data_IF_317191572955
#
_entry.id   IF_317191572955
#
_cell.length_a   1.000
_cell.length_b   1.000
_cell.length_c   1.000
_cell.angle_alpha   90.00
_cell.angle_beta   90.00
_cell.angle_gamma   90.00
#
_symmetry.space_group_name_H-M   'P 1'
#
loop_
_entity.id
_entity.type
_entity.pdbx_description
1 polymer ?
#
# COMPACT_ATOMS: atom_id res chain seq x y z
N UNK A 1 -15.12 -16.94 -0.04
CA UNK A 1 -15.77 -16.43 -1.53
C UNK A 1 -14.86 -15.83 -2.24
N UNK A 2 -14.33 -16.05 -3.42
CA UNK A 2 -13.26 -15.15 -3.87
C UNK A 2 -14.07 -13.99 -4.33
N UNK A 3 -13.35 -12.85 -3.38
CA UNK A 3 -13.88 -11.26 -3.70
C UNK A 3 -12.98 -11.31 -4.77
N UNK A 4 -13.37 -11.39 -6.14
CA UNK A 4 -12.65 -10.74 -7.16
C UNK A 4 -12.72 -9.27 -7.34
N UNK A 5 -12.07 -8.63 -7.20
CA UNK A 5 -11.88 -7.00 -7.13
C UNK A 5 -11.51 -6.74 -8.71
N UNK A 6 -12.78 -6.39 -9.34
CA UNK A 6 -12.81 -5.57 -10.33
C UNK A 6 -12.02 -3.92 -10.41
N UNK A 7 -10.36 -4.56 -11.00
CA UNK A 7 -9.25 -3.62 -11.43
C UNK A 7 -9.73 -2.54 -12.53
N UNK A 8 -10.50 -3.10 -13.73
CA UNK A 8 -10.82 -2.11 -14.51
C UNK A 8 -11.79 -1.01 -14.22
N UNK A 9 -12.84 -1.98 -13.28
CA UNK A 9 -13.45 -0.50 -12.54
C UNK A 9 -13.16 0.38 -12.18
N UNK A 10 -12.21 -0.29 -11.13
CA UNK A 10 -11.36 0.75 -10.14
C UNK A 10 -10.19 1.69 -10.79
N UNK A 11 -9.38 1.66 -12.22
CA UNK A 11 -9.16 1.84 -12.76
C UNK A 11 -9.62 3.22 -13.40
N UNK A 12 -11.07 2.59 -13.92
CA UNK A 12 -11.98 3.60 -14.47
C UNK A 12 -12.07 4.71 -13.68
N UNK A 13 -12.37 4.55 -12.72
CA UNK A 13 -13.21 5.33 -11.02
C UNK A 13 -11.62 6.42 -11.40
N UNK A 14 -10.05 5.60 -10.61
CA UNK A 14 -9.44 6.57 -10.82
C UNK A 14 -8.60 7.32 -11.58
N UNK A 15 -9.33 6.88 -12.93
CA UNK A 15 -8.54 7.64 -14.21
C UNK A 15 -9.55 9.13 -14.41
N UNK A 16 -10.57 9.00 -13.27
CA UNK A 16 -11.66 10.39 -13.34
C UNK A 16 -11.68 10.88 -12.36
N UNK A 17 -10.83 10.44 -11.24
CA UNK A 17 -10.22 10.96 -10.05
C UNK A 17 -10.11 12.49 -9.97
N UNK A 18 -10.62 13.55 -9.66
CA UNK A 18 -9.62 14.64 -9.25
C UNK A 18 -9.13 14.58 -7.78
N UNK A 19 -7.76 14.84 -7.54
CA UNK A 19 -7.23 14.88 -6.65
C UNK A 19 -6.84 16.12 -6.00
N UNK A 20 -7.41 16.01 -4.68
CA UNK A 20 -7.55 17.12 -3.45
C UNK A 20 -6.00 17.09 -3.14
N UNK A 21 -5.00 17.81 -3.94
CA UNK A 21 -3.96 17.74 -3.34
C UNK A 21 -3.70 18.48 -2.45
N UNK A 22 -4.38 19.62 -2.10
CA UNK A 22 -4.28 20.61 -1.11
C UNK A 22 -4.75 20.00 0.32
N UNK A 23 -6.02 19.01 0.08
CA UNK A 23 -6.00 18.30 1.21
C UNK A 23 -5.07 17.37 1.41
N UNK A 24 -4.85 16.95 0.35
CA UNK A 24 -4.15 15.53 0.79
C UNK A 24 -2.62 16.13 1.40
N UNK A 25 -2.10 16.60 1.18
CA UNK A 25 -0.69 17.46 1.80
C UNK A 25 -1.05 18.10 3.38
N UNK A 26 -2.05 18.53 3.08
CA UNK A 26 -2.65 18.88 4.75
C UNK A 26 -2.67 17.96 5.77
N UNK A 27 -2.93 16.79 5.17
CA UNK A 27 -3.43 15.32 5.82
C UNK A 27 -1.89 14.94 6.30
N UNK A 28 -1.47 14.68 4.92
CA UNK A 28 0.46 14.22 5.21
C UNK A 28 1.38 15.04 6.09
N UNK A 29 1.47 16.44 5.95
CA UNK A 29 1.72 17.52 6.83
C UNK A 29 1.82 17.76 8.04
N UNK A 30 0.20 16.78 8.68
CA UNK A 30 0.03 16.54 10.21
C UNK A 30 0.96 15.13 10.56
N UNK A 31 1.32 14.50 9.68
CA UNK A 31 2.19 12.91 10.14
C UNK A 31 3.18 13.25 10.20
N UNK A 32 3.86 14.40 8.98
CA UNK A 32 5.42 14.93 8.89
C UNK A 32 5.32 15.44 10.12
N UNK A 33 4.61 16.67 10.70
CA UNK A 33 4.89 17.49 11.92
C UNK A 33 4.47 16.88 13.28
N UNK A 34 3.43 15.69 13.46
CA UNK A 34 3.14 15.73 14.68
C UNK A 34 3.37 13.97 15.26
N UNK A 35 3.78 13.09 14.07
CA UNK A 35 4.63 11.78 13.88
C UNK A 35 3.07 10.94 13.69
N UNK A 36 2.86 9.95 13.80
CA UNK A 36 1.82 8.76 13.98
C UNK A 36 1.30 8.49 15.17
N UNK A 37 0.41 8.96 15.50
CA UNK A 37 -0.43 8.66 16.68
C UNK A 37 -0.62 6.98 16.82
N UNK A 38 -0.16 6.22 18.20
CA UNK A 38 -0.79 5.30 18.47
C UNK A 38 -2.29 5.00 18.96
N UNK A 39 -3.06 3.99 18.08
CA UNK A 39 -4.19 3.59 18.68
C UNK A 39 -4.01 3.00 18.83
N UNK A 40 -5.64 2.85 20.21
CA UNK A 40 -5.94 1.70 20.57
C UNK A 40 -7.61 1.08 19.61
N UNK A 41 -7.84 -0.11 19.78
CA UNK A 41 -8.97 -0.58 18.80
C UNK A 41 -9.99 -1.13 19.72
N UNK A 42 -11.21 -0.47 19.76
CA UNK A 42 -12.73 -1.67 19.93
C UNK A 42 -12.40 -2.33 19.01
N UNK A 43 -12.59 -3.56 19.38
CA UNK A 43 -12.75 -4.70 18.62
C UNK A 43 -14.19 -4.58 17.77
N UNK A 44 -15.29 -4.55 18.61
CA UNK A 44 -16.68 -4.92 18.35
C UNK A 44 -17.07 -3.28 17.41
N UNK A 45 -16.16 -2.22 18.00
CA UNK A 45 -16.49 -0.75 16.81
C UNK A 45 -15.58 -1.01 15.25
N UNK A 46 -14.70 -1.68 15.66
CA UNK A 46 -13.58 -2.12 14.56
C UNK A 46 -14.67 -2.88 13.46
N UNK A 47 -14.75 -3.96 13.98
CA UNK A 47 -15.26 -5.07 12.86
C UNK A 47 -16.73 -4.36 12.41
N UNK A 48 -17.69 -3.53 13.20
CA UNK A 48 -18.70 -3.31 12.49
C UNK A 48 -18.31 -2.22 11.44
N UNK A 49 -17.13 -1.26 11.91
CA UNK A 49 -16.98 0.03 10.55
C UNK A 49 -15.91 -1.20 9.50
N UNK A 50 -15.84 -2.16 9.18
CA UNK A 50 -15.07 -3.27 8.53
C UNK A 50 -15.00 -2.27 7.25
N UNK A 51 -15.98 -2.13 6.94
CA UNK A 51 -15.76 -2.41 5.09
C UNK A 51 -15.53 -0.39 5.06
N UNK A 52 -15.86 0.57 5.86
CA UNK A 52 -16.07 1.97 5.66
C UNK A 52 -14.49 2.08 6.08
N UNK A 53 -13.74 1.51 6.82
CA UNK A 53 -12.16 1.51 7.51
C UNK A 53 -11.24 0.81 6.26
N UNK A 54 -11.62 -0.48 5.35
CA UNK A 54 -11.38 -0.86 4.12
C UNK A 54 -11.21 0.37 2.82
N UNK A 55 -12.62 1.02 3.03
CA UNK A 55 -12.57 1.72 1.91
C UNK A 55 -11.37 3.84 2.11
N UNK A 56 -11.46 3.65 3.17
CA UNK A 56 -10.73 4.97 3.85
C UNK A 56 -9.38 4.33 3.53
N UNK A 57 -8.64 3.48 3.73
CA UNK A 57 -7.40 2.78 4.10
C UNK A 57 -6.72 2.95 2.18
N UNK A 58 -7.66 2.36 1.63
CA UNK A 58 -7.74 2.12 0.45
C UNK A 58 -7.53 3.35 -0.41
N UNK A 59 -8.16 4.49 -0.30
CA UNK A 59 -8.20 5.65 -1.10
C UNK A 59 -7.00 6.19 -0.31
N UNK A 60 -6.58 6.45 0.74
CA UNK A 60 -5.49 7.35 1.43
C UNK A 60 -4.44 6.23 0.44
N UNK A 61 -4.38 5.36 0.80
CA UNK A 61 -3.19 4.86 0.18
C UNK A 61 -2.97 5.06 -1.41
N UNK A 62 -3.66 5.67 -2.18
CA UNK A 62 -3.89 5.86 -3.15
C UNK A 62 -3.63 7.29 -3.58
N UNK A 63 -3.49 7.97 -2.64
CA UNK A 63 -3.89 9.75 -2.63
C UNK A 63 -2.33 9.36 -2.43
N UNK A 64 -1.70 9.08 -1.57
CA UNK A 64 -0.69 8.57 -0.59
C UNK A 64 0.59 8.98 -2.14
N UNK A 65 -0.04 7.44 -2.45
CA UNK A 65 1.02 7.42 -3.97
C UNK A 65 1.32 8.37 -4.63
N UNK A 66 0.08 9.19 -4.81
CA UNK A 66 -0.18 10.23 -6.03
C UNK A 66 0.78 10.99 -5.28
N UNK A 67 0.60 11.43 -4.29
CA UNK A 67 1.41 12.75 -3.33
C UNK A 67 2.75 12.42 -3.49
N UNK A 68 3.41 11.35 -3.18
CA UNK A 68 4.80 10.74 -2.72
C UNK A 68 5.26 10.25 -3.99
N UNK A 69 4.52 10.13 -4.97
CA UNK A 69 5.27 9.34 -5.83
C UNK A 69 5.96 7.66 -6.14
N UNK A 70 5.52 7.44 -5.16
CA UNK A 70 6.10 5.52 -4.25
C UNK A 70 5.28 5.16 -3.60
N UNK A 71 4.79 3.90 -4.56
CA UNK A 71 3.95 2.62 -4.27
C UNK A 71 3.85 1.94 -2.77
N UNK A 72 5.40 2.27 -2.58
CA UNK A 72 5.42 1.77 -1.11
C UNK A 72 5.29 2.26 0.09
N UNK A 73 5.40 3.54 -0.30
CA UNK A 73 5.40 4.32 0.82
C UNK A 73 3.79 4.82 1.14
N UNK A 74 3.51 5.38 -0.24
CA UNK A 74 1.69 5.25 -0.34
C UNK A 74 1.08 4.30 0.76
N UNK A 75 1.25 2.83 0.48
CA UNK A 75 0.62 1.51 0.75
C UNK A 75 0.82 1.95 2.64
N UNK A 76 2.17 2.21 2.83
CA UNK A 76 2.42 1.91 4.37
C UNK A 76 2.00 3.13 5.02
N UNK A 77 2.11 4.13 4.59
CA UNK A 77 1.74 5.61 5.39
C UNK A 77 0.28 5.37 5.53
N UNK A 78 -0.78 4.94 4.58
CA UNK A 78 -2.11 4.81 4.68
C UNK A 78 -2.61 3.76 5.55
N UNK A 79 -1.61 2.77 5.70
CA UNK A 79 -2.00 1.59 7.18
C UNK A 79 -1.39 2.29 8.22
N UNK A 80 -0.53 2.74 8.06
CA UNK A 80 0.48 3.53 9.69
C UNK A 80 -0.16 4.52 10.38
N UNK A 81 -1.02 4.98 9.45
CA UNK A 81 -2.10 6.51 9.70
C UNK A 81 -3.42 5.85 10.26
N UNK A 82 -3.69 4.53 9.80
CA UNK A 82 -4.90 3.85 10.13
C UNK A 82 -4.90 3.19 11.66
N UNK A 83 -3.73 2.53 11.52
CA UNK A 83 -3.30 1.28 12.51
C UNK A 83 -2.66 2.13 13.84
N UNK A 84 -2.43 3.88 13.92
CA UNK A 84 -1.14 3.87 14.50
C UNK A 84 -0.34 3.23 14.66
N UNK A 85 0.63 2.71 13.92
CA UNK A 85 1.79 1.76 13.70
C UNK A 85 3.28 2.53 13.47
N UNK A 86 3.85 2.48 13.73
CA UNK A 86 5.81 2.37 12.67
C UNK A 86 5.35 4.26 12.91
N UNK A 87 6.38 4.87 12.14
CA UNK A 87 6.85 6.19 12.32
C UNK A 87 7.07 6.42 10.83
N UNK A 88 7.35 7.90 11.10
CA UNK A 88 7.72 8.93 9.44
C UNK A 88 9.52 8.18 8.95
N UNK A 89 9.81 8.23 9.97
CA UNK A 89 11.50 7.13 9.91
C UNK A 89 11.43 6.09 9.09
N UNK A 90 10.54 5.12 9.30
CA UNK A 90 10.23 3.97 8.24
C UNK A 90 10.04 4.03 7.12
N UNK A 91 8.46 5.28 6.97
CA UNK A 91 8.48 5.78 5.81
C UNK A 91 9.34 6.61 4.68
N UNK A 92 9.97 7.30 5.90
CA UNK A 92 11.29 7.78 4.72
C UNK A 92 12.62 6.87 4.04
N UNK A 93 12.42 5.16 4.89
CA UNK A 93 13.42 4.42 4.59
C UNK A 93 12.92 3.59 3.39
N UNK A 94 11.42 3.41 3.13
CA UNK A 94 11.12 2.82 1.92
C UNK A 94 11.08 3.60 0.21
N UNK A 95 11.76 4.41 0.74
CA UNK A 95 12.02 5.31 -0.75
C UNK A 95 12.87 4.57 -1.71
N UNK A 96 13.36 3.49 -1.57
CA UNK A 96 14.19 2.47 -2.53
C UNK A 96 13.10 1.42 -3.20
N UNK A 97 11.85 1.11 -2.81
CA UNK A 97 11.53 0.03 -2.55
C UNK A 97 10.29 -0.22 -3.89
N UNK A 98 9.78 1.20 -4.76
CA UNK A 98 9.44 1.16 -6.03
C UNK A 98 9.60 0.43 -6.82
N UNK A 99 9.00 -1.39 -7.32
CA UNK A 99 10.16 -2.06 -7.85
C UNK A 99 11.44 -2.57 -7.42
N UNK A 100 11.41 -2.16 -5.76
CA UNK A 100 12.82 -2.80 -5.29
C UNK A 100 14.15 -1.94 -5.58
N UNK A 101 14.44 -1.24 -6.34
CA UNK A 101 15.44 -0.55 -7.04
C UNK A 101 15.51 0.03 -8.03
N UNK A 102 13.50 0.57 -8.25
CA UNK A 102 13.28 0.79 -9.64
C UNK A 102 13.67 -0.36 -11.17
N UNK A 103 14.45 -1.60 -10.22
CA UNK A 103 15.12 -2.83 -11.03
C UNK A 103 14.12 -3.95 -11.43
N UNK A 104 12.79 -3.51 -11.82
CA UNK A 104 12.05 -4.77 -12.40
C UNK A 104 11.73 -5.72 -11.12
N UNK A 105 11.92 -5.04 -9.80
CA UNK A 105 11.59 -6.36 -8.66
C UNK A 105 10.51 -6.44 -8.53
N UNK A 106 10.39 -6.84 -7.22
CA UNK A 106 8.59 -6.74 -6.27
C UNK A 106 8.18 -5.44 -6.46
N UNK A 107 7.01 -5.30 -6.19
CA UNK A 107 5.97 -4.29 -6.14
C UNK A 107 5.92 -3.58 -4.97
N UNK A 108 6.32 -1.94 -5.07
CA UNK A 108 6.42 -1.25 -3.56
C UNK A 108 5.52 -1.77 -2.21
N UNK A 109 4.00 -2.00 -2.79
CA UNK A 109 2.96 -2.25 -1.89
C UNK A 109 3.33 -3.76 -1.17
N UNK A 110 3.61 -4.38 -1.67
CA UNK A 110 3.95 -5.49 -1.02
C UNK A 110 4.81 -5.13 0.27
N UNK A 111 5.85 -4.36 0.03
CA UNK A 111 6.88 -4.50 0.94
C UNK A 111 6.37 -3.18 2.13
N UNK A 112 5.64 -2.62 1.52
CA UNK A 112 4.88 -1.49 2.32
C UNK A 112 3.90 -1.94 3.27
N UNK A 113 3.00 -3.17 2.26
CA UNK A 113 2.08 -4.24 3.48
C UNK A 113 2.61 -5.06 4.40
N UNK A 114 4.05 -5.42 4.24
CA UNK A 114 4.75 -6.50 4.63
C UNK A 114 5.22 -6.00 5.95
N UNK A 115 5.76 -4.47 5.79
CA UNK A 115 6.37 -3.80 6.97
C UNK A 115 5.17 -3.85 8.16
N UNK A 116 4.15 -3.32 7.84
CA UNK A 116 2.62 -3.15 8.32
C UNK A 116 2.29 -4.58 9.01
N UNK A 117 1.94 -5.24 8.51
CA UNK A 117 2.21 -6.83 9.18
C UNK A 117 3.34 -6.73 10.19
N UNK A 118 4.65 -6.86 10.08
CA UNK A 118 5.58 -7.07 11.05
C UNK A 118 5.08 -6.39 12.21
N UNK A 119 4.56 -4.89 12.17
CA UNK A 119 4.72 -4.09 13.13
C UNK A 119 3.41 -4.36 13.67
N UNK A 120 2.58 -5.26 13.40
CA UNK A 120 1.00 -5.38 13.85
C UNK A 120 1.13 -6.88 14.63
N UNK A 121 1.59 -7.67 13.93
CA UNK A 121 1.77 -9.28 14.65
C UNK A 121 3.07 -9.65 15.49
N UNK A 122 4.43 -8.97 15.10
CA UNK A 122 5.78 -9.74 15.52
C UNK A 122 5.67 -9.07 17.26
N UNK A 123 6.49 -9.69 17.99
CA UNK A 123 6.86 -9.19 19.42
C UNK A 123 7.18 -7.61 19.07
N UNK A 124 6.67 -6.43 20.36
CA UNK A 124 7.21 -5.50 20.24
C UNK A 124 9.16 -5.54 20.53
N UNK A 125 9.08 -6.49 21.63
CA UNK A 125 10.87 -6.88 21.86
C UNK A 125 11.33 -7.41 20.82
N UNK A 126 12.32 -6.82 20.10
CA UNK A 126 13.22 -7.39 19.12
C UNK A 126 13.96 -8.42 19.99
N UNK A 127 14.33 -8.92 21.10
CA UNK A 127 14.82 -9.86 21.45
C UNK A 127 13.92 -11.34 21.04
N UNK A 128 12.55 -11.15 21.35
CA UNK A 128 11.72 -12.14 21.19
C UNK A 128 11.52 -12.29 19.54
N UNK A 129 12.27 -13.72 19.34
CA UNK A 129 12.52 -14.01 17.53
C UNK A 129 11.03 -14.57 17.16
N UNK A 130 10.62 -15.16 17.97
CA UNK A 130 8.91 -15.42 17.47
C UNK A 130 8.10 -14.67 16.70
N UNK A 131 8.11 -15.28 15.49
CA UNK A 131 7.08 -14.40 14.22
C UNK A 131 6.11 -15.32 13.63
N UNK A 132 5.68 -16.54 13.99
CA UNK A 132 5.03 -16.74 13.30
C UNK A 132 3.60 -16.46 13.30
N UNK A 133 2.88 -15.76 13.76
CA UNK A 133 1.46 -14.89 13.74
C UNK A 133 1.99 -13.71 12.16
N UNK A 134 3.10 -12.98 12.04
CA UNK A 134 3.81 -12.48 11.04
C UNK A 134 3.91 -13.16 9.90
N UNK A 135 4.51 -14.55 10.01
CA UNK A 135 4.80 -14.95 8.75
C UNK A 135 3.39 -15.84 8.16
N UNK A 136 2.45 -16.10 8.79
CA UNK A 136 1.38 -16.68 8.40
C UNK A 136 0.19 -15.70 7.66
N UNK A 137 0.18 -14.42 8.31
CA UNK A 137 -0.43 -13.56 8.05
C UNK A 137 -0.05 -13.04 6.69
N UNK A 138 0.97 -12.96 6.38
CA UNK A 138 2.15 -12.09 5.53
C UNK A 138 1.83 -13.24 4.21
N UNK A 139 2.01 -14.70 4.29
CA UNK A 139 2.07 -15.02 3.64
C UNK A 139 0.36 -15.27 3.03
N UNK A 140 -0.51 -15.36 3.33
CA UNK A 140 -1.65 -14.46 3.05
C UNK A 140 -2.16 -13.31 2.43
N UNK A 141 -1.75 -12.35 2.88
CA UNK A 141 -1.30 -10.73 2.00
C UNK A 141 -0.62 -10.80 1.07
N UNK A 142 0.53 -11.89 0.53
CA UNK A 142 1.28 -11.79 -0.47
C UNK A 142 0.07 -12.82 -1.67
N UNK A 143 -0.28 -14.13 -1.19
CA UNK A 143 -1.13 -14.78 -2.01
C UNK A 143 -1.88 -13.89 -2.16
N UNK A 144 -3.13 -13.10 -1.42
CA UNK A 144 -4.40 -12.16 -2.08
C UNK A 144 -3.77 -11.50 -2.96
N UNK A 145 -2.87 -10.70 -2.52
CA UNK A 145 -2.15 -9.46 -3.30
C UNK A 145 -2.05 -9.96 -4.94
N UNK A 146 -1.24 -11.41 -5.16
CA UNK A 146 -0.86 -11.87 -5.99
C UNK A 146 -2.17 -12.67 -6.91
N UNK A 147 -3.23 -12.89 -6.29
CA UNK A 147 -4.85 -12.99 -7.05
C UNK A 147 -5.18 -12.14 -7.28
N UNK A 148 -4.99 -10.73 -6.81
CA UNK A 148 -5.45 -9.62 -7.42
C UNK A 148 -5.12 -9.07 -8.46
N UNK A 149 -3.58 -9.43 -9.37
CA UNK A 149 -2.85 -8.39 -9.93
C UNK A 149 -2.06 -9.54 -10.98
N UNK A 150 -2.28 -11.20 -10.38
CA UNK A 150 -1.54 -12.31 -11.65
C UNK A 150 -0.18 -12.15 -10.78
N UNK A 151 0.59 -11.67 -10.28
CA UNK A 151 1.84 -11.51 -9.93
C UNK A 151 2.40 -10.14 -8.73
N UNK A 152 3.57 -10.62 -8.48
CA UNK A 152 3.86 -9.67 -7.42
C UNK A 152 4.64 -9.32 -8.08
N UNK A 153 5.37 -8.78 -9.39
CA UNK A 153 6.91 -8.07 -9.71
C UNK A 153 5.83 -6.80 -10.41
N UNK A 154 6.38 -5.73 -10.47
CA UNK A 154 6.85 -4.48 -10.75
C UNK A 154 6.08 -4.88 -12.38
N UNK A 155 6.86 -5.25 -13.13
CA UNK A 155 6.82 -5.56 -14.68
C UNK A 155 5.65 -5.75 -15.08
N UNK A 156 5.44 -6.91 -14.79
CA UNK A 156 4.17 -7.78 -14.57
C UNK A 156 2.86 -6.84 -14.30
N UNK A 157 2.65 -5.98 -13.50
CA UNK A 157 1.80 -5.56 -12.64
C UNK A 157 1.41 -3.92 -13.59
N UNK A 158 2.70 -3.54 -13.78
CA UNK A 158 2.77 -2.53 -15.32
C UNK A 158 2.71 -2.83 -16.11
N UNK A 159 3.27 -4.22 -16.89
CA UNK A 159 1.76 -4.44 -18.17
C UNK A 159 0.85 -4.61 -17.86
N UNK A 160 0.16 -4.99 -17.04
CA UNK A 160 -1.57 -5.01 -16.56
C UNK A 160 -2.38 -3.82 -16.50
N UNK A 161 -1.54 -3.07 -15.90
CA UNK A 161 -2.27 -1.03 -15.62
C UNK A 161 -1.96 -0.28 -16.13
N UNK A 162 -0.74 -0.47 -17.14
CA UNK A 162 -0.17 0.25 -18.08
C UNK A 162 -0.53 -0.05 -19.65
N UNK A 163 -0.31 -1.06 -19.43
CA UNK A 163 -0.31 -2.04 -21.06
C UNK A 163 1.24 -2.19 -21.63
N UNK A 164 2.34 -1.53 -20.97
CA UNK A 164 3.54 -1.85 -20.81
C UNK A 164 4.60 -2.16 -19.30
N UNK A 165 5.56 -2.58 -19.55
CA UNK A 165 6.26 -1.93 -18.47
C UNK A 165 7.76 -1.14 -19.17
N UNK A 166 7.94 -0.26 -18.09
CA UNK A 166 9.00 1.23 -18.28
C UNK A 166 9.54 0.88 -17.05
N UNK A 167 10.94 1.00 -17.78
CA UNK A 167 12.55 0.76 -16.34
C UNK A 167 12.62 2.22 -17.27
N UNK A 168 12.56 3.12 -15.70
CA UNK A 168 12.79 4.56 -15.75
C UNK A 168 14.18 4.82 -15.61
N UNK A 169 15.05 3.88 -15.54
CA UNK A 169 16.67 3.83 -15.24
C UNK A 169 17.29 3.17 -16.34
N UNK A 170 16.63 2.96 -17.17
CA UNK A 170 17.48 2.52 -18.35
C UNK A 170 17.70 3.46 -18.83
N UNK A 171 17.17 4.37 -19.33
CA UNK A 171 17.44 5.82 -20.42
C UNK A 171 16.61 6.96 -20.32
N UNK A 172 17.27 8.20 -20.22
CA UNK A 172 16.46 9.08 -20.63
C UNK A 172 15.02 8.81 -21.08
N UNK A 173 14.86 8.57 -22.24
CA UNK A 173 13.61 8.29 -23.09
C UNK A 173 12.39 7.51 -22.42
N UNK A 174 13.21 6.29 -21.76
CA UNK A 174 12.12 5.85 -20.73
C UNK A 174 11.62 6.07 -19.68
N UNK A 175 12.61 7.45 -19.19
CA UNK A 175 12.28 8.15 -18.05
C UNK A 175 10.73 8.79 -18.62
N UNK A 176 11.22 9.80 -19.63
CA UNK A 176 9.80 10.53 -20.53
C UNK A 176 8.47 9.72 -20.78
N UNK A 177 8.53 8.28 -21.53
CA UNK A 177 7.81 7.83 -21.47
C UNK A 177 7.12 7.03 -20.48
N UNK A 178 8.14 7.15 -19.18
CA UNK A 178 7.15 6.38 -18.60
C UNK A 178 6.43 7.24 -17.21
N UNK A 179 6.88 8.62 -17.39
CA UNK A 179 5.68 10.15 -16.48
C UNK A 179 4.78 10.25 -17.83
N UNK A 180 4.88 9.57 -19.24
CA UNK A 180 3.82 10.22 -19.79
C UNK A 180 2.59 9.23 -20.15
N UNK A 181 2.72 8.12 -19.21
CA UNK A 181 2.41 6.60 -19.03
C UNK A 181 0.74 6.93 -18.69
N UNK A 182 0.87 7.71 -17.74
CA UNK A 182 -0.07 8.17 -16.67
C UNK A 182 -0.04 7.06 -15.49
N UNK A 183 1.33 6.68 -15.52
CA UNK A 183 1.43 5.95 -14.40
C UNK A 183 1.56 6.27 -13.09
N UNK A 184 1.31 7.61 -12.76
CA UNK A 184 1.53 8.45 -11.98
C UNK A 184 -0.28 8.20 -11.60
N UNK A 185 -1.08 7.81 -12.22
CA UNK A 185 -2.81 8.01 -12.08
C UNK A 185 -3.43 6.53 -11.79
N UNK A 186 -2.41 5.56 -12.66
CA UNK A 186 -2.66 4.02 -12.80
C UNK A 186 -2.27 3.27 -11.62
N UNK A 187 -1.26 3.36 -11.48
CA UNK A 187 0.02 2.81 -10.36
C UNK A 187 -0.86 3.18 -8.94
N UNK A 188 -1.04 4.01 -8.62
CA UNK A 188 -2.14 4.10 -7.29
C UNK A 188 -2.69 3.06 -7.00
N UNK A 189 -3.69 2.33 -8.16
CA UNK A 189 -4.41 1.14 -7.17
C UNK A 189 -3.87 -0.15 -7.02
N UNK A 190 -2.41 -0.22 -7.19
CA UNK A 190 -1.63 -1.13 -6.47
C UNK A 190 -1.50 -0.68 -4.87
N UNK A 191 -1.16 0.29 -4.13
CA UNK A 191 -0.69 0.46 -3.02
C UNK A 191 -2.27 0.61 -2.37
N UNK A 192 -3.55 0.83 -3.24
CA UNK A 192 -4.73 0.80 -2.67
C UNK A 192 -5.32 -0.26 -2.47
N UNK A 193 -4.81 -1.09 -3.17
CA UNK A 193 -5.14 -2.66 -3.06
C UNK A 193 -4.52 -3.30 -2.14
N UNK A 194 -2.96 -3.17 -1.92
CA UNK A 194 -1.91 -3.72 -0.76
C UNK A 194 -2.80 -3.62 0.43
N UNK A 195 -2.56 -1.88 0.58
CA UNK A 195 -3.64 -1.35 2.19
C UNK A 195 -4.55 -2.06 1.89
N UNK A 196 -5.71 -1.82 1.41
CA UNK A 196 -6.58 -2.35 1.48
C UNK A 196 -6.93 -4.52 2.49
N UNK A 197 -5.69 -5.10 1.58
CA UNK A 197 -5.99 -6.59 1.87
C UNK A 197 -5.53 -6.43 2.81
N UNK A 198 -3.89 -5.56 3.57
CA UNK A 198 -3.91 -5.36 4.76
C UNK A 198 -4.64 -5.47 6.14
N UNK A 199 -5.63 -4.42 5.57
CA UNK A 199 -6.36 -3.85 6.12
C UNK A 199 -7.51 -4.96 6.74
N UNK A 200 -8.11 -5.36 5.78
CA UNK A 200 -8.25 -6.62 5.74
C UNK A 200 -8.18 -7.92 6.76
N UNK A 201 -6.66 -8.36 6.75
CA UNK A 201 -6.29 -9.43 7.45
C UNK A 201 -6.07 -8.70 8.97
N UNK A 202 -5.62 -7.68 9.10
CA UNK A 202 -5.14 -7.15 10.58
C UNK A 202 -6.82 -7.03 11.04
N UNK A 203 -8.09 -6.91 10.62
CA UNK A 203 -9.40 -6.56 11.13
C UNK A 203 -10.23 -7.68 11.75
N UNK A 204 -9.80 -8.98 10.67
CA UNK A 204 -10.31 -10.15 10.33
C UNK A 204 -9.61 -11.33 11.53
N UNK A 205 -7.91 -10.52 11.79
CA UNK A 205 -7.47 -11.78 13.19
C UNK A 205 -8.21 -10.85 14.57
N UNK A 206 -8.72 -9.48 14.26
CA UNK A 206 -9.22 -9.51 15.23
C UNK A 206 -10.60 -9.94 16.45
N UNK A 207 -11.13 -11.10 15.05
CA UNK A 207 -12.02 -12.10 15.56
C UNK A 207 -12.24 -13.50 16.18
N UNK A 208 -10.61 -13.29 15.82
CA UNK A 208 -9.99 -14.76 16.96
C UNK A 208 -9.73 -14.28 18.39
#
# INVERSE_FOLDING_TARGET
MSYTFDISKRQKELSQCEWNIAQIEARFGKLVSNGITPKTFDREKTLSEKETILERVQHRAEEYCYLTRNCAKGAATALFEEFGLGNMEIIRGLSPFPGIAMSGGICGPVTGGLITMSLFFSNKNATEHEATKAYMYSRIFIRKYEDVFGSLYCPDIQKKLLGKYFDPMASMENFKEFNSSNAREKCVLAPGMGARIVAEIIIDSMKE
#
